data_IF_764850026571
#
_entry.id   IF_764850026571
#
_cell.length_a   1.000
_cell.length_b   1.000
_cell.length_c   1.000
_cell.angle_alpha   90.00
_cell.angle_beta   90.00
_cell.angle_gamma   90.00
#
_symmetry.space_group_name_H-M   'P 1'
#
loop_
_entity.id
_entity.type
_entity.pdbx_description
1 polymer ?
#
# COMPACT_ATOMS: atom_id res chain seq x y z
N UNK A 1 -51.43 -7.19 -3.93
CA UNK A 1 -50.75 -7.86 -4.22
C UNK A 1 -50.33 -8.28 -5.49
N UNK A 2 -48.73 -8.21 -5.80
CA UNK A 2 -48.70 -8.56 -7.65
C UNK A 2 -48.18 -9.42 -7.33
N UNK A 3 -48.05 -10.19 -8.87
CA UNK A 3 -47.92 -11.42 -9.28
C UNK A 3 -46.37 -11.72 -9.71
N UNK A 4 -45.44 -12.82 -9.46
CA UNK A 4 -44.32 -12.72 -10.00
C UNK A 4 -43.84 -12.80 -11.77
N UNK A 5 -45.00 -12.36 -12.14
CA UNK A 5 -44.54 -12.87 -13.90
C UNK A 5 -44.24 -11.00 -14.30
N UNK A 6 -44.03 -10.22 -13.66
CA UNK A 6 -43.76 -8.36 -13.93
C UNK A 6 -42.33 -8.62 -14.04
N UNK A 7 -40.96 -9.67 -13.48
CA UNK A 7 -39.81 -9.39 -13.87
C UNK A 7 -39.52 -9.34 -15.70
N UNK A 8 -39.58 -8.62 -16.56
CA UNK A 8 -38.71 -9.38 -17.86
C UNK A 8 -37.55 -9.30 -17.55
N UNK A 9 -37.37 -10.25 -17.71
CA UNK A 9 -35.65 -10.43 -17.84
C UNK A 9 -35.35 -9.83 -18.93
N UNK A 10 -34.60 -8.95 -18.98
CA UNK A 10 -33.89 -8.00 -20.58
C UNK A 10 -32.17 -7.78 -19.77
N UNK A 11 -31.73 -9.01 -20.79
CA UNK A 11 -30.17 -8.43 -21.58
C UNK A 11 -28.89 -8.66 -20.28
N UNK A 12 -28.55 -10.69 -20.60
CA UNK A 12 -27.08 -10.28 -20.91
C UNK A 12 -26.12 -9.41 -21.01
N UNK A 13 -25.46 -8.87 -20.19
CA UNK A 13 -23.89 -8.50 -20.85
C UNK A 13 -23.25 -8.40 -19.14
N UNK A 14 -22.28 -9.37 -19.39
CA UNK A 14 -21.11 -9.19 -18.23
C UNK A 14 -21.69 -9.34 -16.74
N UNK A 15 -21.71 -10.47 -16.55
CA UNK A 15 -21.20 -10.69 -14.88
C UNK A 15 -19.65 -10.69 -14.92
N UNK A 16 -19.04 -9.37 -14.69
CA UNK A 16 -17.43 -9.49 -13.84
C UNK A 16 -18.16 -10.33 -13.06
N UNK A 17 -17.10 -11.30 -13.30
CA UNK A 17 -16.63 -12.13 -12.13
C UNK A 17 -16.97 -11.60 -10.54
N UNK A 18 -17.67 -11.85 -9.82
CA UNK A 18 -17.51 -11.05 -8.36
C UNK A 18 -16.52 -11.84 -8.11
N UNK A 19 -14.97 -11.25 -7.98
CA UNK A 19 -14.24 -11.01 -7.06
C UNK A 19 -15.09 -10.98 -5.26
N UNK A 20 -15.30 -12.30 -5.11
CA UNK A 20 -15.19 -12.43 -3.29
C UNK A 20 -14.31 -12.03 -2.61
N UNK A 21 -13.62 -10.76 -2.60
CA UNK A 21 -12.68 -10.79 -1.56
C UNK A 21 -12.78 -11.19 -0.61
N UNK A 22 -12.12 -12.18 0.22
CA UNK A 22 -12.06 -12.63 1.73
C UNK A 22 -12.51 -10.98 2.66
N UNK A 23 -13.41 -11.42 3.60
CA UNK A 23 -13.75 -10.92 4.20
C UNK A 23 -12.66 -9.71 5.22
N UNK A 24 -12.56 -8.58 5.10
CA UNK A 24 -11.11 -8.02 5.84
C UNK A 24 -11.36 -8.57 7.58
N UNK A 25 -10.03 -8.94 7.61
CA UNK A 25 -9.33 -9.14 9.23
C UNK A 25 -10.40 -8.84 10.12
N UNK A 26 -10.09 -9.23 11.49
CA UNK A 26 -10.89 -8.27 12.68
C UNK A 26 -9.88 -7.02 12.73
N UNK A 27 -8.65 -7.53 12.46
CA UNK A 27 -7.78 -6.17 13.08
C UNK A 27 -8.32 -5.02 11.56
N UNK A 28 -8.18 -5.28 10.40
CA UNK A 28 -8.50 -4.29 9.56
C UNK A 28 -9.39 -3.52 9.85
N UNK A 29 -10.97 -4.37 10.23
CA UNK A 29 -12.29 -3.91 10.98
C UNK A 29 -12.11 -3.09 12.12
N UNK A 30 -11.06 -3.65 12.65
CA UNK A 30 -10.73 -2.34 14.51
C UNK A 30 -10.63 -1.03 13.60
N UNK A 31 -9.38 -1.21 12.64
CA UNK A 31 -8.78 0.15 11.62
C UNK A 31 -9.84 0.85 11.39
N UNK A 32 -11.02 0.09 10.62
CA UNK A 32 -11.99 1.05 10.00
C UNK A 32 -13.07 1.40 10.60
N UNK A 33 -13.62 0.83 11.93
CA UNK A 33 -14.56 1.52 12.82
C UNK A 33 -14.36 2.95 13.75
N UNK A 34 -13.04 2.90 13.76
CA UNK A 34 -11.55 3.87 13.89
C UNK A 34 -11.70 5.01 12.89
N UNK A 35 -12.00 4.75 11.77
CA UNK A 35 -11.62 6.24 10.92
C UNK A 35 -13.34 6.71 10.41
N UNK A 36 -13.18 7.46 10.02
CA UNK A 36 -14.54 8.32 9.32
C UNK A 36 -15.07 7.12 7.43
N UNK A 37 -16.51 7.44 7.47
CA UNK A 37 -16.48 6.80 6.49
C UNK A 37 -15.80 6.85 4.87
N UNK A 38 -15.74 8.05 4.89
CA UNK A 38 -14.45 8.32 3.63
C UNK A 38 -13.70 7.34 3.37
N UNK A 39 -13.00 7.41 4.53
CA UNK A 39 -11.67 6.66 4.82
C UNK A 39 -11.88 5.12 4.69
N UNK A 40 -12.97 4.60 5.40
CA UNK A 40 -13.31 3.60 5.50
C UNK A 40 -13.26 3.07 4.08
N UNK A 41 -14.44 3.40 3.30
CA UNK A 41 -13.98 3.47 1.76
C UNK A 41 -12.93 3.13 1.02
N UNK A 42 -11.88 4.37 1.35
CA UNK A 42 -10.73 4.48 0.41
C UNK A 42 -9.66 3.12 0.83
N UNK A 43 -9.76 2.74 1.97
CA UNK A 43 -8.73 1.96 2.79
C UNK A 43 -9.01 0.65 1.86
N UNK A 44 -10.59 0.62 2.03
CA UNK A 44 -11.50 -0.93 1.37
C UNK A 44 -11.19 -0.89 -0.55
N UNK A 45 -11.10 0.00 -1.12
CA UNK A 45 -10.52 0.34 -2.13
C UNK A 45 -9.43 0.05 -2.49
N UNK A 46 -8.07 0.65 -1.75
CA UNK A 46 -6.74 0.15 -1.56
C UNK A 46 -6.91 -0.85 -1.54
N UNK A 47 -7.28 -2.01 -1.17
CA UNK A 47 -7.15 -3.35 -0.36
C UNK A 47 -7.92 -4.17 -1.61
N UNK A 48 -8.76 -3.43 -2.59
CA UNK A 48 -9.63 -4.42 -3.44
C UNK A 48 -8.36 -4.06 -4.55
N UNK A 49 -7.66 -3.11 -4.76
CA UNK A 49 -6.93 -3.02 -5.65
C UNK A 49 -6.04 -3.97 -5.31
N UNK A 50 -5.00 -4.07 -4.38
CA UNK A 50 -3.75 -4.71 -4.25
C UNK A 50 -4.23 -6.35 -4.33
N UNK A 51 -5.73 -6.70 -3.51
CA UNK A 51 -5.56 -8.14 -3.30
C UNK A 51 -6.18 -8.51 -4.96
N UNK A 52 -6.65 -7.82 -5.89
CA UNK A 52 -7.19 -7.61 -7.44
C UNK A 52 -6.34 -7.66 -8.31
N UNK A 53 -4.76 -7.35 -7.65
CA UNK A 53 -3.92 -7.01 -8.39
C UNK A 53 -3.00 -8.44 -8.87
N UNK A 54 -2.86 -9.42 -8.24
CA UNK A 54 -2.16 -10.79 -8.56
C UNK A 54 -2.83 -11.62 -7.45
N UNK A 55 -3.48 -12.91 -8.01
CA UNK A 55 -4.01 -13.90 -7.00
C UNK A 55 -3.59 -14.33 -5.83
N UNK A 56 -2.00 -14.31 -6.26
CA UNK A 56 -0.63 -14.63 -5.03
C UNK A 56 -0.51 -13.57 -3.93
N UNK A 57 -1.09 -12.32 -4.30
CA UNK A 57 -1.13 -11.72 -3.03
C UNK A 57 -2.28 -12.15 -1.85
N UNK A 58 -1.60 -12.65 -0.33
CA UNK A 58 -2.35 -12.40 0.85
C UNK A 58 -2.19 -11.31 1.45
N UNK A 59 -3.92 -11.53 2.45
CA UNK A 59 -3.66 -10.27 3.51
C UNK A 59 -3.24 -11.13 4.90
N UNK A 60 -2.22 -10.46 5.53
CA UNK A 60 -1.72 -10.75 6.91
C UNK A 60 -1.94 -9.91 7.83
N UNK A 61 -3.16 -10.40 8.81
CA UNK A 61 -3.22 -9.11 9.53
C UNK A 61 -2.69 -9.53 11.22
N UNK A 62 -2.36 -8.62 12.24
CA UNK A 62 -2.29 -8.63 13.45
C UNK A 62 -2.76 -7.15 14.15
N UNK A 63 -3.14 -7.28 15.29
CA UNK A 63 -4.21 -6.39 16.06
C UNK A 63 -3.71 -5.23 15.38
N UNK A 64 -2.79 -4.64 14.83
CA UNK A 64 -2.65 -3.23 14.86
C UNK A 64 -1.63 -2.97 13.09
N UNK A 65 -1.53 -3.97 12.42
CA UNK A 65 -1.36 -4.16 11.14
C UNK A 65 -2.09 -5.01 10.22
N UNK A 66 -2.00 -4.61 8.75
CA UNK A 66 -2.36 -5.41 8.07
C UNK A 66 -1.50 -5.53 6.26
N UNK A 67 -0.84 -6.96 6.05
CA UNK A 67 0.11 -6.16 5.24
C UNK A 67 -0.44 -7.56 3.83
N UNK A 68 0.48 -7.18 3.03
CA UNK A 68 0.04 -8.01 1.72
C UNK A 68 0.86 -7.95 0.87
N UNK A 69 0.95 -9.35 0.27
CA UNK A 69 2.30 -10.11 -0.17
C UNK A 69 2.54 -11.52 -0.59
N UNK A 70 3.44 -12.41 -0.53
CA UNK A 70 3.35 -13.59 -1.03
C UNK A 70 3.29 -14.28 0.21
N UNK A 71 2.56 -15.09 0.23
CA UNK A 71 2.36 -16.16 1.39
C UNK A 71 3.23 -16.68 1.19
N UNK A 72 3.71 -17.10 2.69
CA UNK A 72 5.26 -18.21 3.09
C UNK A 72 4.43 -19.52 3.79
N UNK A 73 3.09 -19.07 4.36
CA UNK A 73 2.35 -20.06 5.58
C UNK A 73 1.62 -19.27 6.11
N UNK A 74 0.70 -20.09 7.25
CA UNK A 74 -0.42 -19.58 8.47
C UNK A 74 0.14 -18.44 8.53
N UNK A 75 -0.80 -17.53 8.32
CA UNK A 75 -0.52 -16.14 9.38
C UNK A 75 0.77 -15.44 8.80
N UNK A 76 2.14 -15.48 7.87
CA UNK A 76 3.03 -15.15 7.13
C UNK A 76 3.47 -15.48 6.03
N UNK A 77 4.00 -13.88 5.61
CA UNK A 77 4.35 -13.27 4.11
C UNK A 77 5.96 -13.40 4.08
N UNK A 78 6.58 -13.54 3.31
CA UNK A 78 7.86 -13.44 2.93
C UNK A 78 7.87 -11.87 2.85
N UNK A 79 9.46 -11.23 4.32
CA UNK A 79 9.51 -10.41 4.39
C UNK A 79 10.34 -9.63 2.65
N UNK A 80 10.57 -10.21 1.82
CA UNK A 80 11.01 -9.48 0.95
C UNK A 80 10.19 -9.44 -0.15
N UNK A 81 9.16 -9.80 -0.02
CA UNK A 81 7.99 -9.78 -1.04
C UNK A 81 6.32 -9.53 -0.49
N UNK A 82 6.67 -8.83 0.32
CA UNK A 82 5.18 -7.47 0.91
C UNK A 82 5.80 -6.40 0.15
N UNK A 83 4.24 -5.73 -0.92
CA UNK A 83 4.29 -4.60 -1.52
C UNK A 83 3.59 -3.55 -0.86
N UNK A 84 2.49 -3.78 0.45
CA UNK A 84 1.93 -2.54 0.56
C UNK A 84 1.72 -3.29 2.49
N UNK A 85 1.61 -2.21 3.19
CA UNK A 85 0.90 -2.46 4.75
C UNK A 85 0.04 -1.22 5.15
N UNK A 86 -1.17 -1.25 5.99
CA UNK A 86 -1.81 -0.27 6.80
C UNK A 86 -1.14 -0.49 8.11
N UNK A 87 -0.92 0.10 9.06
CA UNK A 87 -0.31 0.31 10.53
C UNK A 87 -0.90 1.33 11.18
N UNK A 88 -1.52 0.68 12.19
CA UNK A 88 -2.35 1.02 13.35
C UNK A 88 -1.30 2.31 14.15
N UNK A 89 -1.20 3.52 13.99
CA UNK A 89 -0.38 4.17 15.42
C UNK A 89 -1.05 4.18 16.74
N UNK A 90 -0.68 3.97 17.91
CA UNK A 90 -1.56 3.81 19.21
C UNK A 90 -0.17 5.32 19.83
N UNK A 91 -0.52 5.97 20.26
CA UNK A 91 0.18 6.62 21.96
C UNK A 91 -0.56 6.80 22.71
N UNK A 92 0.15 6.24 23.85
CA UNK A 92 -0.50 5.93 25.21
C UNK A 92 -2.30 5.54 25.44
N UNK A 93 -1.88 4.28 24.67
CA UNK A 93 -3.59 3.60 24.43
C UNK A 93 -4.05 3.99 23.54
N UNK A 94 -3.99 5.08 23.35
CA UNK A 94 -4.98 5.89 22.13
C UNK A 94 -5.06 5.68 20.57
N UNK A 95 -5.84 5.75 20.21
CA UNK A 95 -5.46 5.86 18.75
C UNK A 95 -5.03 7.00 18.12
N UNK A 96 -3.93 7.27 17.28
CA UNK A 96 -3.31 8.12 17.08
C UNK A 96 -3.57 8.61 15.85
N UNK A 97 -3.35 7.32 14.94
CA UNK A 97 -3.51 7.53 13.25
C UNK A 97 -3.69 6.07 13.23
N UNK A 98 -3.45 6.18 11.40
CA UNK A 98 -3.12 5.00 10.78
C UNK A 98 -2.09 5.57 9.44
N UNK A 99 -1.04 4.80 9.12
CA UNK A 99 0.38 4.87 8.43
C UNK A 99 -0.55 3.83 7.08
N UNK A 100 0.09 4.16 6.06
CA UNK A 100 0.07 3.59 4.69
C UNK A 100 1.55 3.18 4.43
N UNK A 101 1.98 2.19 4.36
CA UNK A 101 3.34 1.73 3.41
C UNK A 101 3.35 1.07 1.82
N UNK A 102 4.41 1.49 1.42
CA UNK A 102 4.47 1.27 -0.22
C UNK A 102 5.91 0.73 0.27
N UNK A 103 6.50 -0.69 -0.34
CA UNK A 103 7.42 -1.07 -0.89
C UNK A 103 7.91 -0.75 -2.46
N UNK A 104 9.04 0.37 -2.55
CA UNK A 104 9.12 0.91 -3.86
C UNK A 104 10.62 0.88 -3.93
N UNK A 105 11.18 0.87 -5.18
CA UNK A 105 11.72 1.15 -5.72
C UNK A 105 13.10 2.53 -4.90
N UNK A 106 14.10 2.16 -4.60
CA UNK A 106 15.17 2.98 -4.01
C UNK A 106 16.70 2.76 -4.30
N UNK A 107 17.40 3.96 -4.55
CA UNK A 107 18.71 3.42 -4.90
C UNK A 107 19.12 2.23 -3.29
N UNK A 108 19.53 1.13 -3.89
CA UNK A 108 20.55 0.42 -3.49
C UNK A 108 21.72 0.83 -2.64
N UNK A 109 21.92 1.02 -1.39
CA UNK A 109 23.06 1.58 -0.46
C UNK A 109 22.88 2.49 0.48
N UNK A 110 23.54 2.17 1.70
CA UNK A 110 23.12 3.08 2.55
C UNK A 110 23.74 4.43 2.36
N UNK A 111 22.90 5.61 2.45
CA UNK A 111 23.42 6.99 1.55
C UNK A 111 24.67 7.27 3.00
N UNK A 112 25.97 6.60 2.60
CA UNK A 112 27.12 7.58 2.82
C UNK A 112 27.27 8.83 2.15
N UNK A 113 27.50 9.84 3.32
CA UNK A 113 27.36 11.23 2.07
C UNK A 113 29.11 11.32 1.38
N UNK A 114 29.38 10.32 1.27
CA UNK A 114 30.60 10.22 0.78
C UNK A 114 31.12 9.12 0.43
N UNK A 115 30.97 9.07 -1.16
CA UNK A 115 31.93 9.07 -2.11
C UNK A 115 31.51 7.66 -3.10
N UNK A 116 31.02 7.72 -4.45
CA UNK A 116 31.60 6.63 -5.47
C UNK A 116 30.69 5.37 -4.97
N UNK A 117 28.97 5.54 -4.92
CA UNK A 117 28.42 4.58 -4.65
C UNK A 117 27.33 4.44 -6.67
N UNK A 118 27.18 3.28 -6.64
CA UNK A 118 26.49 3.04 -7.39
C UNK A 118 24.82 3.33 -7.47
N UNK A 119 24.78 4.52 -8.10
CA UNK A 119 23.60 4.82 -7.82
C UNK A 119 22.39 4.12 -8.66
N UNK A 120 22.82 3.13 -9.64
CA UNK A 120 21.74 2.38 -10.76
C UNK A 120 21.40 1.09 -9.71
N UNK A 121 21.86 0.88 -8.65
CA UNK A 121 21.40 -0.69 -8.12
C UNK A 121 20.01 -0.29 -7.71
N UNK A 122 18.95 -0.71 -8.16
CA UNK A 122 17.76 -1.20 -7.51
C UNK A 122 17.20 -2.10 -6.17
N UNK A 123 17.44 -1.26 -5.42
CA UNK A 123 16.66 -1.89 -4.22
C UNK A 123 15.25 -1.51 -3.92
N UNK A 124 14.63 -2.37 -2.81
CA UNK A 124 13.20 -1.97 -2.67
C UNK A 124 13.46 -1.44 -0.90
N UNK A 125 12.38 -0.14 -0.75
CA UNK A 125 12.58 0.00 0.58
C UNK A 125 10.73 0.55 1.54
N UNK A 126 10.63 0.05 2.28
CA UNK A 126 9.39 0.49 3.05
C UNK A 126 9.22 2.05 3.01
N UNK A 127 8.37 2.69 2.39
CA UNK A 127 8.02 3.99 2.31
C UNK A 127 6.98 4.30 2.80
N UNK A 128 6.95 5.48 3.90
CA UNK A 128 5.61 5.63 4.81
C UNK A 128 4.68 6.81 4.32
N UNK A 129 3.50 6.88 4.09
CA UNK A 129 2.54 7.97 3.54
C UNK A 129 2.24 8.26 5.26
N UNK A 130 2.53 9.16 5.86
CA UNK A 130 2.27 9.25 7.54
C UNK A 130 1.18 10.46 7.66
N UNK A 131 0.17 10.37 8.73
CA UNK A 131 -0.84 10.88 9.23
C UNK A 131 -1.89 11.56 8.03
N UNK A 132 -2.97 10.46 7.86
CA UNK A 132 -4.14 9.96 6.76
C UNK A 132 -5.10 10.90 7.06
N UNK A 133 -5.04 12.07 8.00
CA UNK A 133 -5.46 12.90 8.05
C UNK A 133 -5.86 14.09 7.14
N UNK A 134 -7.33 13.90 6.49
CA UNK A 134 -7.93 14.48 5.37
C UNK A 134 -7.42 15.31 4.12
N UNK A 135 -6.08 15.34 3.75
CA UNK A 135 -6.00 15.55 2.64
C UNK A 135 -5.04 14.67 1.16
N UNK A 136 -4.09 13.88 2.31
CA UNK A 136 -3.13 13.92 1.58
C UNK A 136 -3.01 12.42 0.54
N UNK A 137 -4.03 11.96 0.44
CA UNK A 137 -4.37 10.79 -0.16
C UNK A 137 -4.61 11.05 -1.97
N UNK A 138 -5.14 12.23 -2.52
CA UNK A 138 -5.21 12.55 -4.02
C UNK A 138 -4.30 12.76 -4.38
N UNK A 139 -3.03 13.58 -3.28
CA UNK A 139 -1.67 14.15 -3.82
C UNK A 139 -0.77 13.49 -2.89
N UNK A 140 0.19 13.39 -3.29
CA UNK A 140 1.74 12.50 -1.94
C UNK A 140 2.70 13.75 -2.93
N UNK A 141 2.74 14.85 -1.33
CA UNK A 141 3.63 16.04 -1.39
C UNK A 141 4.70 15.34 -0.79
N UNK A 142 5.28 13.86 0.60
CA UNK A 142 6.16 14.15 0.75
C UNK A 142 6.21 12.31 1.21
N UNK A 143 7.37 11.59 0.95
CA UNK A 143 8.18 10.56 1.37
C UNK A 143 8.73 9.96 1.97
N UNK A 144 8.51 9.74 3.10
CA UNK A 144 8.87 9.13 4.31
C UNK A 144 9.78 7.70 4.19
N UNK A 145 11.12 7.74 4.13
CA UNK A 145 11.89 6.51 3.97
C UNK A 145 12.62 5.85 5.11
N UNK A 146 11.57 4.86 6.11
CA UNK A 146 11.77 3.78 6.58
C UNK A 146 13.04 3.04 7.07
N UNK A 147 14.48 3.10 6.90
CA UNK A 147 15.28 2.46 7.15
C UNK A 147 15.37 1.88 8.17
N UNK A 148 14.60 1.49 9.25
CA UNK A 148 14.59 0.89 10.57
C UNK A 148 12.92 0.40 10.52
N UNK A 149 12.97 -0.89 10.32
CA UNK A 149 11.27 -1.65 10.17
C UNK A 149 10.69 -1.70 11.56
N UNK A 150 11.15 -1.01 12.43
CA UNK A 150 10.27 -1.03 13.32
C UNK A 150 9.79 0.58 13.17
N UNK A 151 8.20 0.31 13.73
CA UNK A 151 6.73 1.27 13.07
C UNK A 151 7.41 2.79 14.41
N UNK A 152 8.32 2.44 15.12
CA UNK A 152 8.42 3.64 15.93
C UNK A 152 9.65 4.26 15.72
N UNK A 153 10.60 3.50 14.87
CA UNK A 153 11.91 4.50 14.23
C UNK A 153 11.56 5.21 14.23
N UNK A 154 12.25 6.66 14.35
CA UNK A 154 12.34 7.89 12.96
C UNK A 154 12.42 7.66 12.31
N UNK A 155 11.82 8.09 10.95
CA UNK A 155 11.82 8.62 9.63
C UNK A 155 13.08 9.16 9.43
N UNK A 156 13.97 8.57 8.52
CA UNK A 156 15.89 8.85 8.45
C UNK A 156 15.96 10.10 7.12
N UNK A 157 14.58 9.61 6.66
CA UNK A 157 15.21 10.75 5.88
C UNK A 157 13.75 11.10 5.31
N UNK A 158 13.16 12.19 4.67
CA UNK A 158 11.98 12.91 4.16
C UNK A 158 12.56 13.17 2.73
N UNK A 159 11.72 12.87 1.74
CA UNK A 159 11.74 13.44 0.68
C UNK A 159 10.41 14.12 -0.16
N UNK A 160 10.55 15.45 -1.16
CA UNK A 160 9.54 15.79 -1.72
C UNK A 160 9.46 14.66 -2.60
N UNK A 161 7.89 15.26 -3.25
CA UNK A 161 7.73 14.15 -4.26
C UNK A 161 8.77 14.06 -5.69
N UNK A 162 9.18 15.51 -6.01
CA UNK A 162 10.28 15.53 -6.67
C UNK A 162 11.56 14.78 -7.23
N UNK A 163 11.77 14.90 -5.28
CA UNK A 163 13.42 14.42 -5.41
C UNK A 163 12.49 13.21 -5.39
N UNK A 164 11.64 12.47 -4.43
CA UNK A 164 11.82 10.66 -5.39
C UNK A 164 11.83 10.63 -6.62
N UNK A 165 10.76 11.32 -7.61
CA UNK A 165 10.22 10.70 -9.00
C UNK A 165 11.82 10.85 -9.28
N UNK A 166 12.70 12.22 -8.94
CA UNK A 166 14.48 12.11 -9.83
C UNK A 166 15.07 10.95 -9.84
N UNK A 167 14.76 9.81 -8.41
CA UNK A 167 15.44 8.85 -8.18
C UNK A 167 14.80 7.71 -8.70
N UNK A 168 13.48 8.02 -8.72
CA UNK A 168 13.23 6.53 -9.18
C UNK A 168 13.41 6.53 -10.78
N UNK A 169 13.42 7.64 -11.43
CA UNK A 169 13.86 7.83 -13.12
C UNK A 169 15.08 7.21 -13.15
N UNK A 170 16.47 7.79 -12.69
CA UNK A 170 17.36 7.44 -12.40
C UNK A 170 17.94 6.24 -11.96
N UNK A 171 17.51 5.18 -11.37
CA UNK A 171 17.05 4.04 -10.91
C UNK A 171 16.52 2.91 -11.72
N UNK A 172 15.15 3.33 -12.50
CA UNK A 172 14.34 2.44 -13.26
C UNK A 172 14.39 2.57 -14.94
N UNK A 173 15.06 3.92 -15.00
CA UNK A 173 14.68 4.75 -16.55
C UNK A 173 13.29 5.24 -16.98
N UNK A 174 12.12 4.75 -15.75
CA UNK A 174 10.76 4.87 -16.11
C UNK A 174 10.82 6.23 -15.45
N UNK A 175 9.38 7.30 -16.04
CA UNK A 175 9.16 8.31 -15.37
C UNK A 175 7.89 8.29 -14.62
N UNK A 176 7.56 9.12 -13.51
CA UNK A 176 6.46 9.03 -12.79
C UNK A 176 5.15 9.87 -13.64
N UNK A 177 4.23 9.54 -13.76
CA UNK A 177 3.25 10.21 -14.50
C UNK A 177 2.05 10.26 -13.29
N UNK A 178 2.20 11.23 -12.33
CA UNK A 178 1.89 11.94 -11.48
C UNK A 178 2.02 11.70 -10.02
N UNK A 179 1.67 12.36 -9.02
CA UNK A 179 1.66 12.32 -7.46
C UNK A 179 1.18 11.76 -6.86
N UNK A 180 0.11 10.92 -7.44
CA UNK A 180 -1.31 10.44 -6.27
C UNK A 180 -0.46 9.04 -5.32
N UNK A 181 -1.33 8.60 -4.88
CA UNK A 181 -1.12 7.41 -4.23
C UNK A 181 -1.66 6.07 -5.04
N UNK A 182 -2.28 6.13 -5.85
CA UNK A 182 -2.53 5.39 -6.76
C UNK A 182 -1.53 5.32 -7.77
N UNK A 183 -0.72 5.92 -8.16
CA UNK A 183 0.54 6.12 -9.25
C UNK A 183 1.48 5.24 -8.45
N UNK A 184 1.72 5.69 -6.84
CA UNK A 184 3.04 4.97 -6.34
C UNK A 184 2.57 3.56 -5.91
N UNK A 185 1.14 3.15 -5.69
CA UNK A 185 0.50 1.94 -5.76
C UNK A 185 0.48 0.67 -6.83
N UNK A 186 0.18 1.08 -7.75
CA UNK A 186 0.60 0.70 -8.77
C UNK A 186 2.02 0.29 -8.99
N UNK A 187 2.86 0.95 -9.25
CA UNK A 187 4.28 1.12 -8.66
C UNK A 187 5.26 0.15 -7.89
N UNK A 188 4.41 -0.25 -6.70
CA UNK A 188 4.71 -0.93 -5.64
C UNK A 188 3.92 -2.44 -5.92
N UNK A 189 3.10 -2.58 -6.88
CA UNK A 189 2.21 -3.95 -7.42
C UNK A 189 3.08 -4.19 -8.68
N UNK A 190 3.33 -3.75 -9.49
CA UNK A 190 5.02 -3.86 -10.68
C UNK A 190 6.04 -4.07 -10.40
N UNK A 191 6.73 -3.68 -9.23
CA UNK A 191 7.93 -3.95 -8.07
C UNK A 191 7.75 -5.16 -7.88
N UNK A 192 6.85 -5.75 -6.86
CA UNK A 192 6.39 -6.41 -6.40
C UNK A 192 6.32 -8.16 -7.46
N UNK A 193 5.78 -7.71 -8.86
CA UNK A 193 5.52 -8.96 -9.80
C UNK A 193 6.94 -9.40 -9.98
N UNK A 194 7.96 -8.50 -10.41
CA UNK A 194 9.29 -8.34 -10.60
C UNK A 194 10.27 -8.81 -9.88
N UNK A 195 9.68 -8.94 -8.16
CA UNK A 195 10.19 -9.93 -7.36
C UNK A 195 10.26 -11.25 -7.16
N UNK A 196 9.12 -11.83 -7.79
CA UNK A 196 8.20 -13.24 -7.91
C UNK A 196 9.64 -13.75 -8.31
#
# INVERSE_FOLDING_TARGET
MLHPEDYKINNAKNYKELNIFPTPSRALKNILDKQLLQYQERILEIREKILSFDKRISEVSTSVTSRYGLKKGEGNLYKDKICAEFYIRFFKGDFHGLDFFLWLPFPNGRMSFNRNYDQSAKGIIKIGFGDLRFSSWQTVSSIMIQRNPRPNARATTVYNFQQYSHLYTAITGKKLNGNSLDVLLDIALEEWIERL
#
